data_IF_947748674277
#
_entry.id   IF_947748674277
#
_cell.length_a   1.000
_cell.length_b   1.000
_cell.length_c   1.000
_cell.angle_alpha   90.00
_cell.angle_beta   90.00
_cell.angle_gamma   90.00
#
_symmetry.space_group_name_H-M   'P 1'
#
loop_
_entity.id
_entity.type
_entity.pdbx_description
1 polymer ?
#
# COMPACT_ATOMS: atom_id res chain seq x y z
N UNK A 1 9.05 47.24 -50.61
CA UNK A 1 8.91 47.26 -49.64
C UNK A 1 7.65 46.03 -49.36
N UNK A 2 7.77 44.87 -49.18
CA UNK A 2 6.48 43.65 -49.54
C UNK A 2 5.97 43.74 -47.66
N UNK A 3 4.16 43.72 -48.26
CA UNK A 3 3.61 43.37 -46.70
C UNK A 3 3.20 42.27 -47.37
N UNK A 4 3.33 40.75 -47.43
CA UNK A 4 2.54 39.97 -47.38
C UNK A 4 2.30 39.20 -45.95
N UNK A 5 0.75 39.82 -45.98
CA UNK A 5 -0.02 39.01 -44.71
C UNK A 5 -0.24 37.88 -45.49
N UNK A 6 0.55 36.90 -45.14
CA UNK A 6 -0.48 35.53 -44.44
C UNK A 6 -1.73 35.71 -43.77
N UNK A 7 -2.87 35.99 -44.08
CA UNK A 7 -3.84 35.75 -43.58
C UNK A 7 -4.24 34.13 -43.71
N UNK A 8 -3.98 33.14 -42.60
CA UNK A 8 -4.60 31.73 -43.22
C UNK A 8 -5.76 31.53 -43.09
N UNK A 9 -6.22 31.11 -44.31
CA UNK A 9 -7.87 31.33 -44.73
C UNK A 9 -8.29 29.90 -43.76
N UNK A 10 -9.37 30.18 -42.80
CA UNK A 10 -9.97 29.73 -41.95
C UNK A 10 -10.98 28.99 -42.99
N UNK A 11 -10.67 27.88 -43.10
CA UNK A 11 -11.54 26.65 -43.71
C UNK A 11 -12.83 26.25 -43.25
N UNK A 12 -14.10 27.00 -44.04
CA UNK A 12 -15.42 26.84 -43.34
C UNK A 12 -15.95 25.75 -43.56
N UNK A 13 -16.25 24.95 -42.79
CA UNK A 13 -16.80 23.59 -43.16
C UNK A 13 -17.91 23.58 -43.80
N UNK A 14 -18.50 23.02 -44.72
CA UNK A 14 -20.03 22.06 -45.58
C UNK A 14 -20.52 22.38 -43.91
N UNK A 15 -22.07 22.71 -44.28
CA UNK A 15 -23.39 21.93 -43.61
C UNK A 15 -23.40 20.14 -43.55
N UNK A 16 -22.79 19.70 -44.91
CA UNK A 16 -22.65 17.98 -44.30
C UNK A 16 -21.26 17.76 -44.06
N UNK A 17 -20.19 18.47 -44.16
CA UNK A 17 -18.88 17.91 -43.48
C UNK A 17 -19.17 18.17 -41.74
N UNK A 18 -19.80 19.42 -41.60
CA UNK A 18 -20.11 19.30 -39.80
C UNK A 18 -21.24 18.38 -39.78
N UNK A 19 -22.09 17.92 -40.23
CA UNK A 19 -23.36 16.97 -39.70
C UNK A 19 -22.40 16.14 -39.63
N UNK A 20 -21.44 15.89 -40.62
CA UNK A 20 -21.03 14.29 -40.61
C UNK A 20 -19.55 14.32 -39.65
N UNK A 21 -19.34 15.57 -39.16
CA UNK A 21 -18.04 15.49 -38.10
C UNK A 21 -18.66 15.51 -36.70
N UNK A 22 -19.85 16.00 -36.47
CA UNK A 22 -21.18 16.04 -35.38
C UNK A 22 -21.20 14.70 -35.05
N UNK A 23 -22.28 13.71 -35.98
CA UNK A 23 -22.43 12.37 -35.73
C UNK A 23 -20.99 11.91 -35.63
N UNK A 24 -20.16 11.72 -35.98
CA UNK A 24 -19.08 10.98 -36.02
C UNK A 24 -18.20 11.02 -34.45
N UNK A 25 -18.45 12.13 -34.09
CA UNK A 25 -17.90 13.04 -32.81
C UNK A 25 -18.96 12.00 -31.66
N UNK A 26 -20.14 11.96 -31.78
CA UNK A 26 -20.86 11.02 -30.98
C UNK A 26 -20.96 9.55 -30.79
N UNK A 27 -20.66 9.17 -32.32
CA UNK A 27 -20.62 7.60 -32.28
C UNK A 27 -19.36 7.66 -31.45
N UNK A 28 -18.14 8.33 -32.04
CA UNK A 28 -16.77 8.05 -30.79
C UNK A 28 -16.69 8.07 -29.43
N UNK A 29 -18.28 8.93 -28.88
CA UNK A 29 -18.36 8.99 -27.68
C UNK A 29 -19.16 7.67 -26.86
N UNK A 30 -19.82 7.57 -27.79
CA UNK A 30 -20.42 6.19 -27.82
C UNK A 30 -19.85 4.61 -27.50
N UNK A 31 -19.00 4.89 -28.78
CA UNK A 31 -17.43 3.64 -28.62
C UNK A 31 -16.85 3.85 -27.12
N UNK A 32 -16.42 4.38 -27.29
CA UNK A 32 -15.59 4.98 -25.57
C UNK A 32 -16.06 4.36 -24.33
N UNK A 33 -17.79 4.79 -24.33
CA UNK A 33 -18.47 4.08 -23.14
C UNK A 33 -18.62 2.52 -23.56
N UNK A 34 -18.43 2.11 -24.49
CA UNK A 34 -18.76 0.51 -24.84
C UNK A 34 -17.45 0.30 -24.67
N UNK A 35 -16.19 0.39 -24.82
CA UNK A 35 -14.69 0.26 -24.24
C UNK A 35 -15.06 0.12 -22.96
N UNK A 36 -14.98 1.45 -22.39
CA UNK A 36 -15.42 1.39 -20.74
C UNK A 36 -15.87 0.00 -20.10
N UNK A 37 -17.26 0.18 -20.63
CA UNK A 37 -17.89 -1.17 -20.39
C UNK A 37 -17.37 -2.63 -20.20
N UNK A 38 -16.65 -2.72 -21.44
CA UNK A 38 -16.19 -3.68 -21.14
C UNK A 38 -14.83 -4.32 -20.86
N UNK A 39 -13.92 -3.20 -20.48
CA UNK A 39 -12.73 -3.34 -19.23
C UNK A 39 -13.70 -3.55 -18.05
N UNK A 40 -14.85 -2.77 -17.36
CA UNK A 40 -15.31 -2.89 -16.31
C UNK A 40 -15.63 -4.35 -16.33
N UNK A 41 -16.33 -5.16 -17.06
CA UNK A 41 -16.97 -6.47 -17.26
C UNK A 41 -15.91 -7.37 -17.23
N UNK A 42 -14.66 -7.09 -17.78
CA UNK A 42 -13.39 -7.87 -17.57
C UNK A 42 -12.86 -7.99 -16.16
N UNK A 43 -13.04 -6.53 -15.27
CA UNK A 43 -12.35 -6.31 -14.20
C UNK A 43 -13.36 -7.07 -13.31
N UNK A 44 -14.39 -7.14 -13.30
CA UNK A 44 -15.47 -7.37 -12.69
C UNK A 44 -16.19 -9.23 -12.92
N UNK A 45 -15.50 -9.56 -13.44
CA UNK A 45 -15.87 -10.74 -13.90
C UNK A 45 -14.87 -11.97 -14.43
N UNK A 46 -13.90 -11.56 -15.40
CA UNK A 46 -12.74 -12.27 -15.63
C UNK A 46 -12.21 -13.62 -14.25
N UNK A 47 -11.72 -14.66 -14.87
CA UNK A 47 -11.19 -15.43 -14.48
C UNK A 47 -9.62 -15.68 -14.61
N UNK A 48 -9.41 -14.82 -15.09
CA UNK A 48 -8.11 -14.54 -15.53
C UNK A 48 -7.35 -13.18 -15.14
N UNK A 49 -5.99 -13.90 -14.15
CA UNK A 49 -5.36 -12.82 -13.26
C UNK A 49 -4.68 -11.77 -14.47
N UNK A 50 -3.98 -12.03 -15.14
CA UNK A 50 -3.68 -10.85 -16.49
C UNK A 50 -4.68 -10.18 -16.91
N UNK A 51 -5.59 -10.74 -17.46
CA UNK A 51 -6.58 -9.96 -17.61
C UNK A 51 -7.18 -9.03 -16.69
N UNK A 52 -7.35 -9.31 -15.69
CA UNK A 52 -7.91 -8.45 -14.49
C UNK A 52 -6.76 -7.46 -14.29
N UNK A 53 -5.34 -7.86 -14.52
CA UNK A 53 -4.64 -6.38 -13.89
C UNK A 53 -4.69 -5.45 -15.66
N UNK A 54 -4.64 -6.35 -16.80
CA UNK A 54 -4.99 -5.28 -17.81
C UNK A 54 -6.17 -4.61 -17.81
N UNK A 55 -7.73 -5.40 -17.23
CA UNK A 55 -8.50 -4.08 -17.17
C UNK A 55 -8.56 -3.04 -16.27
N UNK A 56 -7.94 -3.12 -15.09
CA UNK A 56 -7.53 -2.54 -14.03
C UNK A 56 -6.49 -1.39 -14.40
N UNK A 57 -5.22 -1.74 -15.48
CA UNK A 57 -4.23 -0.41 -15.79
C UNK A 57 -5.17 0.37 -17.08
N UNK A 58 -6.24 -0.51 -18.00
CA UNK A 58 -7.01 0.10 -19.21
C UNK A 58 -7.59 1.30 -18.09
N UNK A 59 -8.85 1.03 -17.01
CA UNK A 59 -9.36 1.44 -16.30
C UNK A 59 -8.78 3.03 -15.60
N UNK A 60 -7.17 3.09 -15.48
CA UNK A 60 -6.56 4.14 -14.83
C UNK A 60 -6.86 5.29 -15.16
N UNK A 61 -7.20 6.95 -15.04
CA UNK A 61 -7.06 7.70 -15.55
C UNK A 61 -7.91 7.73 -16.60
N UNK A 62 -8.86 6.52 -16.73
CA UNK A 62 -9.80 6.08 -18.48
C UNK A 62 -10.94 7.89 -18.41
N UNK A 63 -10.53 8.51 -19.26
CA UNK A 63 -11.48 9.51 -20.08
C UNK A 63 -12.68 9.06 -20.58
N UNK A 64 -13.93 8.76 -19.62
CA UNK A 64 -14.58 8.57 -20.40
C UNK A 64 -15.99 8.99 -21.25
N UNK A 65 -15.90 10.26 -20.17
CA UNK A 65 -16.51 11.70 -21.18
C UNK A 65 -15.63 12.01 -22.26
N UNK A 66 -16.29 12.29 -23.18
CA UNK A 66 -16.48 13.48 -24.43
C UNK A 66 -16.92 14.81 -24.56
N UNK A 67 -16.61 15.86 -25.22
CA UNK A 67 -17.02 17.18 -25.61
C UNK A 67 -18.78 16.92 -26.30
N UNK A 68 -18.81 15.73 -26.39
CA UNK A 68 -20.13 15.31 -27.31
C UNK A 68 -20.76 14.44 -26.49
N UNK A 69 -20.68 13.50 -25.56
CA UNK A 69 -21.30 12.34 -24.54
C UNK A 69 -20.65 12.48 -23.15
N UNK A 70 -21.60 12.98 -22.66
CA UNK A 70 -21.58 12.51 -21.00
C UNK A 70 -22.51 11.37 -20.23
N UNK A 71 -21.43 10.93 -19.76
CA UNK A 71 -22.08 9.40 -19.22
C UNK A 71 -22.56 9.76 -17.47
N UNK A 72 -23.77 9.88 -16.79
CA UNK A 72 -23.82 10.72 -15.64
C UNK A 72 -23.45 9.60 -14.67
N UNK A 73 -22.96 8.46 -14.59
CA UNK A 73 -22.38 7.80 -13.07
C UNK A 73 -21.06 6.97 -13.88
N UNK A 74 -20.33 7.28 -13.18
CA UNK A 74 -18.65 6.42 -13.15
C UNK A 74 -18.19 6.13 -12.00
N UNK A 75 -17.24 5.12 -11.95
CA UNK A 75 -16.57 4.64 -10.82
C UNK A 75 -15.35 6.00 -10.94
N UNK A 76 -14.77 6.16 -10.31
CA UNK A 76 -13.33 6.38 -9.54
C UNK A 76 -12.72 5.75 -9.95
N UNK A 77 -11.41 6.15 -10.37
CA UNK A 77 -9.98 5.05 -10.20
C UNK A 77 -9.58 4.73 -8.83
N UNK A 78 -9.96 5.10 -8.09
CA UNK A 78 -9.66 4.32 -6.63
C UNK A 78 -11.00 3.62 -6.73
N UNK A 79 -11.63 3.72 -7.07
CA UNK A 79 -12.90 2.64 -7.16
C UNK A 79 -12.36 1.55 -7.81
N UNK A 80 -11.95 1.73 -9.24
CA UNK A 80 -11.18 0.74 -9.63
C UNK A 80 -10.62 -0.19 -9.12
N UNK A 81 -9.14 0.76 -8.37
CA UNK A 81 -8.04 -0.02 -7.06
C UNK A 81 -8.63 -0.97 -6.43
N UNK A 82 -10.09 -0.40 -6.00
CA UNK A 82 -10.59 -1.04 -4.70
C UNK A 82 -10.97 -2.52 -5.10
N UNK A 83 -11.49 -2.85 -6.83
CA UNK A 83 -12.55 -3.76 -7.23
C UNK A 83 -11.50 -4.97 -7.99
N UNK A 84 -9.87 -4.03 -8.20
CA UNK A 84 -8.63 -5.11 -8.33
C UNK A 84 -8.63 -5.63 -7.68
N UNK A 85 -8.43 -4.92 -6.07
CA UNK A 85 -7.80 -5.22 -5.00
C UNK A 85 -8.82 -6.79 -4.58
N UNK A 86 -10.01 -6.51 -4.14
CA UNK A 86 -10.94 -7.60 -3.95
C UNK A 86 -10.87 -8.73 -4.76
N UNK A 87 -10.60 -8.41 -6.02
CA UNK A 87 -11.16 -9.48 -7.22
C UNK A 87 -9.51 -10.15 -7.52
N UNK A 88 -8.50 -9.88 -6.98
CA UNK A 88 -6.95 -10.25 -6.74
C UNK A 88 -7.40 -11.63 -5.76
N UNK A 89 -7.88 -11.10 -4.71
CA UNK A 89 -7.66 -11.79 -3.52
C UNK A 89 -9.22 -12.63 -3.62
N UNK A 90 -10.02 -12.87 -4.32
CA UNK A 90 -10.99 -13.69 -4.82
C UNK A 90 -10.41 -15.01 -5.89
N UNK A 91 -9.36 -14.36 -6.54
CA UNK A 91 -9.58 -15.41 -7.41
C UNK A 91 -8.11 -15.86 -7.01
N UNK A 92 -7.36 -15.67 -5.87
CA UNK A 92 -5.99 -16.08 -5.72
C UNK A 92 -6.39 -17.04 -4.46
N UNK A 93 -7.43 -17.88 -4.46
CA UNK A 93 -8.08 -18.08 -3.13
C UNK A 93 -8.05 -17.96 -1.83
N UNK A 94 -8.26 -16.57 -1.63
CA UNK A 94 -8.04 -15.95 -0.48
C UNK A 94 -8.88 -14.75 -0.23
N UNK A 95 -10.12 -14.90 -0.40
CA UNK A 95 -11.77 -14.36 -0.65
C UNK A 95 -12.02 -13.99 -0.13
N UNK A 96 -11.87 -14.67 1.70
CA UNK A 96 -12.65 -13.86 2.95
C UNK A 96 -12.25 -12.95 3.86
N UNK A 97 -11.21 -12.48 3.55
CA UNK A 97 -10.34 -11.39 4.26
C UNK A 97 -10.46 -9.83 4.34
N UNK A 98 -11.48 -9.45 3.00
CA UNK A 98 -11.43 -8.16 2.50
C UNK A 98 -12.60 -8.34 1.68
N UNK A 99 -13.59 -7.37 2.07
CA UNK A 99 -14.57 -7.01 1.32
C UNK A 99 -15.31 -5.58 0.95
N UNK A 100 -15.61 -5.49 -0.31
CA UNK A 100 -16.22 -3.44 -0.69
C UNK A 100 -17.29 -3.81 -0.58
N UNK A 101 -18.30 -2.73 0.09
CA UNK A 101 -19.33 -1.92 0.33
C UNK A 101 -19.56 -0.59 -0.55
N UNK A 102 -21.13 -0.42 -0.56
CA UNK A 102 -21.38 0.86 -1.42
C UNK A 102 -22.20 1.56 0.07
N UNK A 103 -22.03 1.93 0.97
CA UNK A 103 -22.76 2.66 2.34
C UNK A 103 -24.17 3.37 1.80
N UNK A 104 -23.95 4.38 0.91
CA UNK A 104 -24.84 4.71 -0.01
C UNK A 104 -24.72 4.80 -1.12
N UNK A 105 -25.61 4.43 -2.23
CA UNK A 105 -25.58 3.80 -3.29
C UNK A 105 -25.15 5.11 -4.38
N UNK A 106 -24.82 5.74 -4.10
CA UNK A 106 -24.02 7.12 -5.29
C UNK A 106 -22.67 7.66 -5.14
N UNK A 107 -21.82 7.20 -3.74
CA UNK A 107 -20.83 7.92 -3.23
C UNK A 107 -19.34 6.90 -2.64
N UNK A 108 -18.95 6.52 -3.57
CA UNK A 108 -17.12 5.91 -3.21
C UNK A 108 -17.22 4.32 -2.48
N UNK A 109 -16.41 3.33 -3.03
CA UNK A 109 -16.40 2.18 -2.52
C UNK A 109 -15.76 2.50 -1.31
N UNK A 110 -16.01 1.86 0.03
CA UNK A 110 -15.65 1.16 0.73
C UNK A 110 -14.57 -0.34 0.88
N UNK A 111 -14.06 -0.67 1.39
CA UNK A 111 -13.21 -1.99 2.11
C UNK A 111 -13.22 -1.66 3.29
N UNK A 112 -14.28 -3.01 3.41
CA UNK A 112 -13.83 -3.45 5.49
C UNK A 112 -13.19 -4.79 5.22
N UNK A 113 -12.09 -4.64 6.25
CA UNK A 113 -11.52 -6.05 6.87
C UNK A 113 -12.37 -6.94 7.53
N UNK A 114 -12.44 -8.40 7.45
CA UNK A 114 -13.43 -9.00 8.57
C UNK A 114 -13.45 -8.80 10.15
N UNK A 115 -11.80 -9.35 9.87
CA UNK A 115 -11.36 -9.13 11.29
C UNK A 115 -11.11 -7.66 12.36
N UNK A 116 -11.22 -6.59 11.18
CA UNK A 116 -11.59 -5.28 11.83
C UNK A 116 -13.08 -4.51 12.07
N UNK A 117 -13.95 -5.12 12.18
CA UNK A 117 -15.67 -4.59 12.42
C UNK A 117 -15.80 -3.57 11.58
N UNK A 118 -16.10 -2.54 12.30
CA UNK A 118 -16.87 -1.26 11.16
C UNK A 118 -15.54 -0.31 10.99
N UNK A 119 -14.69 -0.50 11.24
CA UNK A 119 -13.14 0.05 9.91
C UNK A 119 -13.54 -0.01 8.70
N UNK A 120 -13.42 1.03 8.43
CA UNK A 120 -13.32 1.03 6.42
C UNK A 120 -12.06 1.98 5.97
N UNK A 121 -11.67 1.45 4.45
CA UNK A 121 -10.80 1.39 4.16
C UNK A 121 -10.87 1.97 2.90
N UNK A 122 -9.94 2.74 2.06
CA UNK A 122 -10.37 3.01 0.65
C UNK A 122 -8.82 3.38 -0.35
N UNK A 123 -8.51 3.69 -1.68
CA UNK A 123 -7.64 4.10 -2.11
C UNK A 123 -7.96 5.62 -2.14
N UNK A 124 -6.74 6.23 -2.48
CA UNK A 124 -6.75 7.70 -2.42
C UNK A 124 -5.63 8.10 -3.77
N UNK A 125 -6.06 8.88 -4.84
CA UNK A 125 -5.21 9.36 -6.01
C UNK A 125 -3.75 9.50 -5.82
N UNK A 126 -2.90 9.05 -6.29
CA UNK A 126 -1.23 10.36 -5.49
C UNK A 126 -1.13 11.48 -6.21
N UNK A 127 -1.16 12.65 -5.95
CA UNK A 127 -0.29 14.68 -6.17
C UNK A 127 0.35 13.91 -7.03
N UNK A 128 1.34 13.18 -6.75
CA UNK A 128 2.91 13.22 -7.47
C UNK A 128 3.05 12.27 -8.81
N UNK A 129 2.26 11.19 -8.52
CA UNK A 129 2.00 10.35 -9.98
C UNK A 129 0.44 9.82 -10.42
N UNK A 130 -0.12 10.01 -11.37
CA UNK A 130 -1.33 9.80 -11.49
C UNK A 130 -1.67 8.56 -11.87
N UNK A 131 -0.73 7.75 -12.05
CA UNK A 131 -0.93 5.87 -12.06
C UNK A 131 -0.97 5.41 -10.46
N UNK A 132 -0.44 6.04 -9.53
CA UNK A 132 -0.38 5.92 -8.19
C UNK A 132 -1.47 5.80 -7.14
N UNK A 133 -1.73 5.08 -6.56
CA UNK A 133 -2.88 5.23 -5.57
C UNK A 133 -2.19 4.89 -3.96
N UNK A 134 -2.78 5.25 -2.94
CA UNK A 134 -2.46 4.85 -1.43
C UNK A 134 -3.69 4.39 -1.04
N UNK A 135 -3.13 3.24 -0.16
CA UNK A 135 -4.50 2.17 0.64
C UNK A 135 -4.45 2.89 1.93
N UNK A 136 -5.46 2.85 2.64
CA UNK A 136 -5.43 3.57 4.22
C UNK A 136 -6.48 3.27 4.44
N UNK A 137 -7.29 3.59 6.32
CA UNK A 137 -8.16 4.08 6.58
C UNK A 137 -9.21 5.50 6.05
N UNK A 138 -10.10 5.10 6.25
CA UNK A 138 -10.96 6.51 5.62
C UNK A 138 -11.10 7.69 7.10
N UNK A 139 -11.02 7.60 8.06
CA UNK A 139 -11.26 8.02 9.20
C UNK A 139 -9.39 8.68 9.24
N UNK A 140 -8.41 8.31 9.12
CA UNK A 140 -7.44 9.35 9.09
C UNK A 140 -6.69 9.22 7.72
N UNK A 141 -5.90 10.00 7.50
CA UNK A 141 -5.13 10.64 6.05
C UNK A 141 -3.55 9.90 6.31
N UNK A 142 -3.37 8.40 6.46
CA UNK A 142 -2.88 7.73 6.53
C UNK A 142 -2.51 6.31 5.56
N UNK A 143 -1.64 6.80 5.08
CA UNK A 143 -1.57 5.59 3.88
C UNK A 143 -0.86 4.38 4.20
N UNK A 144 -1.14 3.31 4.60
CA UNK A 144 -0.36 1.84 4.86
C UNK A 144 0.59 1.64 4.00
N UNK A 145 -0.30 1.79 2.74
CA UNK A 145 0.82 1.20 1.08
C UNK A 145 0.42 1.99 0.46
N UNK A 146 1.06 2.50 -0.96
CA UNK A 146 1.75 2.77 -2.31
C UNK A 146 0.89 2.08 -3.10
N UNK A 147 0.37 1.58 -4.29
CA UNK A 147 0.42 1.20 -5.16
C UNK A 147 0.27 1.64 -6.64
N UNK A 148 1.15 0.89 -7.84
CA UNK A 148 1.36 1.67 -8.76
C UNK A 148 0.75 0.38 -10.04
N UNK A 149 -0.33 -0.24 -10.45
CA UNK A 149 -0.61 -1.09 -11.73
C UNK A 149 0.56 -1.20 -12.89
N UNK A 150 0.24 0.32 -12.84
CA UNK A 150 1.32 0.57 -14.05
C UNK A 150 2.89 0.17 -13.96
N UNK A 151 3.36 0.50 -13.20
CA UNK A 151 4.78 0.48 -12.88
C UNK A 151 5.17 -0.78 -12.09
N UNK A 152 4.17 -1.81 -11.78
CA UNK A 152 3.76 -2.85 -11.00
C UNK A 152 4.79 -2.60 -9.73
N UNK A 153 4.45 -1.60 -8.85
CA UNK A 153 4.77 -1.28 -7.80
C UNK A 153 3.94 -1.68 -6.51
N UNK A 154 4.45 -1.69 -5.60
CA UNK A 154 3.66 -2.23 -3.83
C UNK A 154 4.71 -1.71 -3.12
N UNK A 155 4.48 -0.23 -2.22
CA UNK A 155 5.22 -0.24 -1.33
C UNK A 155 4.76 0.15 -0.18
N UNK A 156 4.92 -0.66 1.10
CA UNK A 156 4.47 -0.56 2.58
C UNK A 156 5.55 0.98 3.26
N UNK A 157 3.76 1.39 3.97
CA UNK A 157 4.19 2.19 4.83
C UNK A 157 4.76 2.24 6.66
N UNK A 158 6.03 1.92 6.73
CA UNK A 158 6.16 1.16 8.15
C UNK A 158 5.27 1.93 9.26
N UNK A 159 5.49 3.22 9.22
CA UNK A 159 5.95 4.31 10.12
C UNK A 159 3.57 4.08 10.60
N UNK A 160 3.25 4.39 9.33
CA UNK A 160 1.85 4.28 9.21
C UNK A 160 0.98 2.91 9.33
N UNK A 161 1.78 2.14 9.17
CA UNK A 161 1.21 0.99 9.66
C UNK A 161 1.23 0.30 11.09
N UNK A 162 2.49 1.22 12.05
CA UNK A 162 2.52 0.87 13.39
C UNK A 162 1.80 1.70 13.75
N UNK A 163 1.47 3.09 13.52
CA UNK A 163 0.85 3.72 14.24
C UNK A 163 -0.86 3.47 14.12
N UNK A 164 -1.11 2.75 12.89
CA UNK A 164 -2.34 2.33 12.68
C UNK A 164 -2.76 0.94 13.57
N UNK A 165 -1.61 -0.33 13.67
CA UNK A 165 -2.22 -1.21 13.99
C UNK A 165 -1.86 -1.61 15.31
N UNK A 166 -0.92 -0.66 15.82
CA UNK A 166 0.02 -0.87 16.80
C UNK A 166 -1.02 0.51 18.14
N UNK A 167 -1.00 1.10 17.81
CA UNK A 167 -1.79 2.52 18.33
C UNK A 167 -3.71 3.21 18.56
N UNK A 168 -3.54 3.07 16.96
CA UNK A 168 -5.56 3.06 16.67
C UNK A 168 -6.09 2.29 17.49
N UNK A 169 -5.51 1.22 16.91
CA UNK A 169 -6.36 -0.14 17.25
C UNK A 169 -6.00 -0.64 18.14
N UNK A 170 -5.36 0.04 19.47
CA UNK A 170 -5.19 -0.73 20.46
C UNK A 170 -6.31 -1.25 21.29
N UNK A 171 -6.59 -2.22 21.74
CA UNK A 171 -7.31 -3.03 22.55
C UNK A 171 -7.94 -3.80 21.47
N UNK A 172 -7.79 -4.14 20.16
CA UNK A 172 -8.19 -4.58 19.24
C UNK A 172 -7.62 -6.57 19.88
N UNK A 173 -8.10 -7.30 19.11
CA UNK A 173 -7.63 -8.87 19.48
C UNK A 173 -6.58 -8.73 18.26
N UNK A 174 -5.08 -9.21 19.27
CA UNK A 174 -3.72 -8.99 18.28
C UNK A 174 -3.98 -10.14 16.82
N UNK A 175 -4.49 -11.30 17.38
CA UNK A 175 -4.94 -12.38 15.96
C UNK A 175 -5.96 -11.50 14.97
N UNK A 176 -7.21 -10.44 15.46
CA UNK A 176 -7.39 -10.02 14.03
C UNK A 176 -6.86 -8.92 13.83
N UNK A 177 -5.74 -8.11 14.47
CA UNK A 177 -4.88 -7.16 13.72
C UNK A 177 -4.16 -8.00 12.46
N UNK A 178 -3.30 -9.41 12.99
CA UNK A 178 -2.67 -10.20 12.25
C UNK A 178 -3.61 -10.47 11.25
N UNK A 179 -4.59 -10.76 11.21
CA UNK A 179 -5.96 -11.57 10.05
C UNK A 179 -5.56 -10.21 8.94
N UNK A 180 -5.95 -9.35 9.33
CA UNK A 180 -5.96 -8.60 8.61
C UNK A 180 -4.49 -8.03 7.81
N UNK A 181 -3.49 -8.09 8.59
CA UNK A 181 -2.23 -7.62 7.89
C UNK A 181 -2.54 -8.76 6.88
N UNK A 182 -2.22 -10.08 7.49
CA UNK A 182 -2.28 -11.32 6.22
C UNK A 182 -2.68 -11.08 5.18
N UNK A 183 -4.28 -10.68 5.11
CA UNK A 183 -4.79 -9.93 3.80
C UNK A 183 -4.36 -9.56 2.72
N UNK A 184 -3.75 -8.03 3.60
CA UNK A 184 -2.80 -7.21 2.30
C UNK A 184 -1.58 -7.72 2.03
N UNK A 185 -0.43 -8.55 3.30
CA UNK A 185 0.21 -9.61 2.43
C UNK A 185 0.13 -10.78 1.41
N UNK A 186 -0.54 -11.08 1.66
CA UNK A 186 -1.02 -11.95 0.53
C UNK A 186 -1.92 -11.62 -0.88
N UNK A 187 -2.28 -10.55 -0.85
CA UNK A 187 -2.28 -9.70 -1.85
C UNK A 187 -1.17 -9.29 -2.67
N UNK A 188 0.05 -8.98 -1.75
CA UNK A 188 1.08 -8.11 -2.16
C UNK A 188 1.91 -9.34 -2.95
N UNK A 189 1.99 -10.48 -2.11
CA UNK A 189 2.70 -12.11 -2.61
C UNK A 189 1.95 -12.51 -4.15
N UNK A 190 0.97 -12.40 -4.14
CA UNK A 190 -0.08 -12.98 -5.52
C UNK A 190 0.60 -11.43 -6.30
N UNK A 191 0.97 -10.11 -6.09
CA UNK A 191 1.37 -9.29 -6.96
C UNK A 191 2.80 -9.50 -7.51
N UNK A 192 3.68 -9.68 -6.61
CA UNK A 192 4.66 -10.40 -7.09
C UNK A 192 5.12 -11.48 -7.86
N UNK A 193 4.67 -12.82 -7.31
CA UNK A 193 4.10 -14.35 -8.07
C UNK A 193 3.98 -13.92 -9.30
N UNK A 194 2.29 -13.52 -9.82
CA UNK A 194 1.75 -13.49 -10.30
C UNK A 194 2.19 -12.85 -11.78
N UNK A 195 2.44 -11.35 -11.02
CA UNK A 195 2.98 -10.60 -12.19
C UNK A 195 4.23 -10.13 -12.21
N UNK A 196 5.12 -10.08 -11.32
CA UNK A 196 6.23 -9.70 -11.08
C UNK A 196 6.14 -8.27 -10.43
N UNK A 197 5.34 -7.90 -9.50
CA UNK A 197 5.57 -6.12 -8.89
C UNK A 197 6.56 -6.42 -7.95
N UNK A 198 7.48 -5.65 -7.95
CA UNK A 198 8.40 -5.15 -6.99
C UNK A 198 7.59 -4.88 -5.77
N UNK A 199 7.74 -5.71 -4.53
CA UNK A 199 7.27 -5.17 -3.74
C UNK A 199 8.26 -4.48 -2.56
N UNK A 200 8.05 -3.92 -1.26
CA UNK A 200 9.09 -3.56 -0.37
C UNK A 200 7.75 -3.61 1.07
N UNK A 201 8.12 -4.78 1.03
CA UNK A 201 7.27 -5.07 2.90
C UNK A 201 7.47 -4.35 3.88
N UNK A 202 8.89 -3.42 3.78
CA UNK A 202 9.02 -2.69 5.05
C UNK A 202 8.74 -3.51 6.52
N UNK A 203 8.24 -3.17 7.06
CA UNK A 203 7.82 -3.29 8.77
C UNK A 203 7.13 -4.77 9.00
N UNK A 204 6.45 -5.39 7.55
CA UNK A 204 6.10 -6.63 7.44
C UNK A 204 6.84 -7.75 6.97
N UNK A 205 7.94 -7.19 5.97
CA UNK A 205 8.72 -8.18 5.81
C UNK A 205 9.31 -9.47 7.17
N UNK A 206 8.88 -10.88 6.79
CA UNK A 206 8.94 -12.05 7.85
C UNK A 206 10.49 -12.21 7.57
N UNK A 207 10.96 -11.93 6.04
CA UNK A 207 12.22 -13.05 6.02
C UNK A 207 13.35 -12.79 7.06
N UNK A 208 13.81 -13.87 8.12
CA UNK A 208 15.20 -13.68 8.48
C UNK A 208 16.28 -12.87 8.09
N UNK A 209 16.39 -12.19 9.06
CA UNK A 209 17.85 -11.29 8.75
C UNK A 209 17.69 -10.25 7.55
N UNK A 210 16.34 -9.85 7.33
CA UNK A 210 15.66 -8.35 6.73
C UNK A 210 16.46 -7.44 8.29
N UNK A 211 16.89 -6.44 7.21
CA UNK A 211 17.57 -5.56 8.34
C UNK A 211 16.58 -4.19 8.94
N UNK A 212 15.80 -3.65 9.70
CA UNK A 212 15.33 -3.00 9.66
C UNK A 212 16.19 -1.71 10.26
N UNK A 213 16.31 -0.53 9.31
CA UNK A 213 17.49 0.14 9.68
C UNK A 213 16.79 1.48 10.51
N UNK A 214 17.11 1.70 11.98
CA UNK A 214 16.58 3.07 12.53
C UNK A 214 16.81 4.15 11.63
N UNK A 215 15.55 4.89 12.10
CA UNK A 215 15.76 6.33 11.11
C UNK A 215 17.04 7.33 11.47
N UNK A 216 17.50 6.68 12.83
CA UNK A 216 18.37 8.29 13.66
C UNK A 216 19.90 7.73 13.23
N UNK A 217 19.73 6.35 12.53
CA UNK A 217 21.59 6.17 12.29
C UNK A 217 21.89 5.41 12.93
N UNK A 218 22.73 6.69 14.46
CA UNK A 218 22.99 6.28 15.85
C UNK A 218 21.84 6.03 16.85
N UNK A 219 22.13 4.98 17.90
CA UNK A 219 21.08 5.07 18.52
C UNK A 219 21.74 5.44 20.17
N UNK A 220 21.31 6.55 20.69
CA UNK A 220 22.05 6.67 22.48
C UNK A 220 22.06 5.28 23.49
N UNK A 221 22.99 5.10 23.91
CA UNK A 221 23.15 4.74 25.20
C UNK A 221 22.48 3.94 25.86
N UNK A 222 21.45 5.08 26.68
CA UNK A 222 20.00 4.70 27.27
C UNK A 222 19.01 4.01 26.85
N UNK A 223 18.96 3.79 25.31
CA UNK A 223 17.70 3.30 24.59
C UNK A 223 17.87 1.83 24.66
N UNK A 224 19.59 1.32 24.67
CA UNK A 224 19.62 -0.40 24.48
C UNK A 224 19.43 -0.35 26.20
N UNK A 225 20.12 0.75 27.17
CA UNK A 225 19.85 -0.17 28.36
C UNK A 225 18.20 -0.26 29.00
N UNK A 226 17.81 1.24 28.16
CA UNK A 226 15.82 0.32 28.45
C UNK A 226 15.30 -1.16 27.91
N UNK A 227 16.09 -1.07 26.86
CA UNK A 227 15.51 -2.64 26.04
C UNK A 227 16.26 -3.41 27.31
N UNK A 228 17.56 -3.49 27.92
CA UNK A 228 17.76 -4.36 29.18
C UNK A 228 16.75 -4.47 29.93
N UNK A 229 16.93 -3.29 30.87
CA UNK A 229 15.88 -3.56 31.71
C UNK A 229 14.05 -3.84 31.90
N UNK A 230 14.06 -3.26 30.31
CA UNK A 230 12.43 -4.11 29.86
C UNK A 230 12.14 -5.63 29.87
N UNK A 231 13.42 -5.72 29.38
CA UNK A 231 13.75 -7.47 29.13
C UNK A 231 13.81 -8.09 30.35
N UNK A 232 14.27 -7.81 30.84
CA UNK A 232 14.63 -8.48 32.69
C UNK A 232 13.22 -8.50 33.36
N UNK A 233 12.31 -7.75 33.31
CA UNK A 233 10.71 -6.90 34.19
C UNK A 233 10.50 -8.28 33.30
N UNK A 234 10.33 -8.54 32.39
CA UNK A 234 9.50 -9.67 31.62
C UNK A 234 10.18 -10.70 31.43
N UNK A 235 10.94 -11.10 32.31
CA UNK A 235 11.49 -12.50 32.38
C UNK A 235 12.44 -12.92 30.52
N UNK A 236 12.92 -12.68 29.88
CA UNK A 236 13.27 -12.60 29.09
C UNK A 236 14.89 -12.31 29.08
N UNK A 237 15.82 -12.94 27.92
CA UNK A 237 17.48 -13.10 28.30
C UNK A 237 17.59 -12.18 27.35
N UNK A 238 18.43 -10.70 27.92
CA UNK A 238 18.96 -10.32 27.12
C UNK A 238 20.61 -10.39 27.32
N UNK A 239 21.24 -10.79 25.91
CA UNK A 239 23.15 -10.84 25.63
C UNK A 239 23.41 -9.52 24.77
N UNK A 240 24.90 -9.54 25.19
CA UNK A 240 25.45 -8.42 24.68
C UNK A 240 25.72 -9.29 23.17
N UNK A 241 25.07 -8.48 22.41
CA UNK A 241 25.13 -8.90 20.74
C UNK A 241 26.77 -8.57 20.23
N UNK A 242 27.22 -8.67 18.99
CA UNK A 242 28.52 -8.29 18.66
C UNK A 242 28.13 -6.80 18.06
N UNK A 243 29.27 -6.00 17.96
CA UNK A 243 29.20 -4.49 18.12
C UNK A 243 28.75 -3.98 19.08
N UNK A 244 28.89 -4.22 20.33
CA UNK A 244 28.24 -3.33 21.31
C UNK A 244 26.38 -3.18 21.43
N UNK A 245 26.02 -4.46 20.18
CA UNK A 245 24.98 -4.53 20.32
C UNK A 245 24.09 -5.09 21.47
N UNK A 246 22.87 -5.67 21.50
CA UNK A 246 22.06 -6.43 21.97
C UNK A 246 21.34 -7.83 21.44
N UNK A 247 21.53 -9.11 21.75
CA UNK A 247 20.52 -10.06 21.16
C UNK A 247 19.44 -10.56 22.57
N UNK A 248 18.11 -10.59 22.10
CA UNK A 248 17.19 -10.69 22.95
C UNK A 248 16.11 -12.52 21.96
N UNK A 249 16.28 -12.62 23.29
CA UNK A 249 15.67 -14.81 22.84
C UNK A 249 14.06 -14.52 23.65
N UNK A 250 13.36 -14.61 22.66
CA UNK A 250 11.79 -14.65 22.94
C UNK A 250 10.81 -16.01 23.21
N UNK A 251 9.76 -16.19 23.08
CA UNK A 251 8.91 -17.46 22.96
C UNK A 251 9.77 -17.75 21.96
N UNK A 252 9.30 -19.55 21.55
CA UNK A 252 9.56 -20.26 20.46
C UNK A 252 10.95 -20.07 19.77
N UNK A 253 11.90 -19.65 20.26
CA UNK A 253 13.57 -19.45 20.31
C UNK A 253 13.83 -18.07 19.14
N UNK A 254 12.35 -17.43 18.75
CA UNK A 254 12.81 -15.95 18.09
C UNK A 254 13.74 -14.77 18.71
N UNK A 255 14.71 -14.61 18.04
CA UNK A 255 16.25 -13.74 18.39
C UNK A 255 15.62 -12.57 17.87
N UNK A 256 15.18 -11.20 18.42
CA UNK A 256 15.65 -10.22 17.91
C UNK A 256 17.10 -9.57 18.20
N UNK A 257 17.99 -9.22 17.22
CA UNK A 257 19.44 -8.82 17.52
C UNK A 257 19.34 -6.99 17.32
N UNK A 258 19.78 -6.60 18.53
CA UNK A 258 19.87 -5.01 17.66
C UNK A 258 21.36 -4.67 17.85
N UNK A 259 21.69 -4.34 16.64
CA UNK A 259 23.09 -4.01 15.90
C UNK A 259 23.52 -2.77 15.22
N UNK A 260 24.69 -2.18 15.29
CA UNK A 260 25.25 -1.12 14.45
C UNK A 260 25.64 -2.22 13.28
N UNK A 261 25.42 -2.29 12.04
CA UNK A 261 25.52 -2.37 10.78
C UNK A 261 26.62 -1.80 9.94
N UNK A 262 26.82 -0.50 10.73
CA UNK A 262 27.72 0.48 10.37
C UNK A 262 29.30 0.44 11.08
N UNK A 263 29.94 1.61 10.40
CA UNK A 263 31.20 1.58 11.24
C UNK A 263 31.35 3.26 12.35
N UNK A 264 32.36 3.31 12.72
CA UNK A 264 32.44 4.32 13.91
C UNK A 264 32.21 5.53 13.43
N UNK A 265 32.68 6.02 12.19
CA UNK A 265 32.55 7.01 11.62
C UNK A 265 31.09 7.40 11.02
N UNK A 266 30.06 5.96 10.62
CA UNK A 266 28.88 5.98 9.77
C UNK A 266 28.12 5.19 10.52
N UNK A 267 27.74 4.84 11.66
CA UNK A 267 26.31 4.18 12.23
C UNK A 267 25.58 3.99 11.55
N UNK A 268 24.64 2.75 11.32
CA UNK A 268 24.08 1.99 11.21
C UNK A 268 22.87 1.17 11.89
N UNK A 269 22.52 1.82 12.93
CA UNK A 269 21.67 1.07 13.82
C UNK A 269 20.49 0.61 13.13
N UNK A 270 20.43 -0.56 13.38
CA UNK A 270 18.92 -1.11 13.26
C UNK A 270 18.71 -2.48 13.69
N UNK A 271 17.65 -3.45 13.50
CA UNK A 271 17.27 -4.56 14.04
C UNK A 271 17.47 -5.59 12.70
N UNK A 272 16.89 -7.14 13.27
CA UNK A 272 17.19 -8.35 12.29
C UNK A 272 15.85 -8.91 13.46
N UNK A 273 15.68 -9.56 12.93
CA UNK A 273 14.56 -11.16 13.71
C UNK A 273 14.73 -12.53 13.13
N UNK A 274 14.79 -13.46 13.62
CA UNK A 274 15.02 -15.06 12.98
C UNK A 274 14.01 -15.82 14.23
N UNK A 275 13.34 -16.46 13.34
CA UNK A 275 12.70 -17.32 13.56
C UNK A 275 12.45 -18.53 12.90
N UNK A 276 11.73 -19.71 13.24
CA UNK A 276 12.25 -20.74 13.21
C UNK A 276 11.19 -20.72 11.33
N UNK A 277 10.09 -20.28 11.33
CA UNK A 277 9.06 -20.02 10.32
C UNK A 277 9.71 -19.25 9.43
N UNK A 278 10.41 -18.35 9.57
CA UNK A 278 10.58 -17.12 8.18
C UNK A 278 8.94 -15.94 8.33
N UNK A 279 8.75 -16.06 9.81
CA UNK A 279 6.97 -15.50 9.36
C UNK A 279 6.95 -13.78 10.65
N UNK A 280 7.83 -14.09 11.62
CA UNK A 280 7.84 -13.04 12.39
C UNK A 280 8.53 -11.44 12.07
N UNK A 281 7.64 -10.63 11.74
CA UNK A 281 7.99 -9.39 10.96
C UNK A 281 8.38 -8.59 12.31
N UNK A 282 8.59 -7.18 12.48
CA UNK A 282 8.75 -6.28 13.02
C UNK A 282 7.31 -5.88 13.81
N UNK A 283 6.50 -5.71 12.67
CA UNK A 283 5.24 -5.06 13.28
C UNK A 283 4.38 -6.18 14.24
N UNK A 284 4.76 -7.80 13.96
CA UNK A 284 3.97 -8.88 14.79
C UNK A 284 4.93 -8.60 15.91
N UNK A 285 6.09 -8.47 16.13
CA UNK A 285 7.19 -8.29 17.15
C UNK A 285 6.39 -7.14 18.32
N UNK A 286 5.64 -6.11 17.80
CA UNK A 286 5.43 -4.77 18.30
C UNK A 286 4.18 -5.12 18.99
N UNK A 287 3.39 -6.89 18.38
CA UNK A 287 1.81 -6.67 18.67
C UNK A 287 2.13 -7.66 19.24
N UNK A 288 2.89 -8.70 19.49
CA UNK A 288 3.48 -9.90 20.76
C UNK A 288 3.86 -9.82 22.16
N UNK A 289 4.76 -8.62 21.98
CA UNK A 289 5.72 -8.02 23.13
C UNK A 289 5.32 -7.10 23.31
N UNK A 290 4.48 -6.46 24.50
CA UNK A 290 4.51 -5.14 24.96
C UNK A 290 5.43 -4.54 25.64
N UNK A 291 6.58 -5.64 26.09
CA UNK A 291 7.35 -4.75 26.37
C UNK A 291 8.36 -4.09 25.38
N UNK A 292 8.48 -4.90 24.30
CA UNK A 292 9.04 -4.22 23.17
C UNK A 292 8.28 -2.74 22.17
N UNK A 293 7.53 -3.31 22.45
CA UNK A 293 6.11 -2.22 21.85
C UNK A 293 6.63 -0.88 22.84
N UNK A 294 6.71 -0.74 24.33
CA UNK A 294 6.82 0.17 24.71
C UNK A 294 8.17 0.91 25.01
N UNK A 295 8.84 -0.11 24.59
CA UNK A 295 10.19 0.23 23.97
C UNK A 295 10.13 1.43 22.98
N UNK A 296 10.05 0.75 21.61
CA UNK A 296 9.82 1.07 20.79
C UNK A 296 8.99 2.58 20.49
N UNK A 297 7.93 2.59 21.33
CA UNK A 297 6.91 3.81 21.36
C UNK A 297 7.48 5.10 22.18
N UNK A 298 8.36 4.87 23.10
CA UNK A 298 8.94 5.52 24.02
C UNK A 298 9.82 6.12 23.33
N UNK A 299 10.61 5.16 22.58
CA UNK A 299 11.77 6.24 21.53
C UNK A 299 11.59 5.94 19.83
N UNK A 300 10.63 6.57 19.88
CA UNK A 300 10.19 6.00 18.15
C UNK A 300 10.98 7.29 17.75
N UNK A 301 11.05 8.46 17.55
CA UNK A 301 12.21 9.14 16.94
C UNK A 301 13.42 8.65 16.21
N UNK A 302 13.98 8.10 17.33
CA UNK A 302 15.16 7.06 17.07
C UNK A 302 15.19 5.71 16.72
N UNK A 303 14.03 5.30 16.80
CA UNK A 303 13.83 3.74 16.39
C UNK A 303 13.56 3.68 15.39
N UNK A 304 12.88 4.82 14.83
CA UNK A 304 11.64 4.42 13.49
C UNK A 304 12.19 3.77 12.37
N UNK A 305 11.11 2.90 11.60
CA UNK A 305 11.83 2.08 10.14
C UNK A 305 11.15 2.99 8.99
N UNK A 306 12.00 3.65 8.38
CA UNK A 306 12.11 4.56 7.48
C UNK A 306 11.42 3.68 6.34
N UNK A 307 10.46 4.24 5.86
CA UNK A 307 9.70 3.84 4.12
C UNK A 307 10.28 4.92 3.38
N UNK A 308 9.91 4.54 2.50
CA UNK A 308 10.50 4.70 0.93
C UNK A 308 10.27 6.38 0.66
N UNK A 309 11.07 7.26 0.94
CA UNK A 309 10.95 8.97 1.25
C UNK A 309 10.52 9.51 -0.02
N UNK A 310 10.88 8.80 -1.58
CA UNK A 310 10.48 9.28 -2.48
C UNK A 310 8.65 9.18 -2.87
N UNK A 311 8.07 7.85 -1.91
CA UNK A 311 7.04 7.64 -2.25
C UNK A 311 6.23 8.33 -1.24
N UNK A 312 6.50 8.08 0.12
CA UNK A 312 5.63 8.56 1.15
C UNK A 312 6.55 10.39 1.43
N UNK A 313 7.28 10.95 1.09
CA UNK A 313 7.41 12.12 1.66
C UNK A 313 8.71 12.12 2.48
#
# INVERSE_FOLDING_TARGET
MSNENTETEKNVLTTTELLNHYTQSIQAGLDNGSKYVNAFTSLNQTQDLDELLTAAVSLTNYQLNSDFVEFPHQFSDEDVQLVFFERLLKLSDHADGLSISNSEHVQKLLAKFSSLGDNTFTFTKSTKNAAGFFFGPTAHNRPLFYLNLKSKEMMFHGSALIDYFVVDLEGLDVSALKDAMNVIMRAAEVLKESFGFKIDFNVLDGVNGEFYEFAAGAIPEPILDELFVKSADNQYILMSGENGGASLTLDNDTQLNVYNAGDEDRPKWGATIHDQDQKESWLNLLLDYPFIKDWYLDNKKQLEILSNKFIFG
#
